data_IF_143555512161
#
_entry.id   IF_143555512161
#
_cell.length_a   1.000
_cell.length_b   1.000
_cell.length_c   1.000
_cell.angle_alpha   90.00
_cell.angle_beta   90.00
_cell.angle_gamma   90.00
#
_symmetry.space_group_name_H-M   'P 1'
#
loop_
_entity.id
_entity.type
_entity.pdbx_description
1 polymer ?
#
# COMPACT_ATOMS: atom_id res chain seq x y z
N UNK A 1 -12.55 -18.09 54.25
CA UNK A 1 -12.09 -18.95 52.77
C UNK A 1 -12.22 -17.57 51.87
N UNK A 2 -10.61 -17.78 51.78
CA UNK A 2 -10.46 -16.39 50.51
C UNK A 2 -9.81 -17.35 49.24
N UNK A 3 -10.33 -17.27 48.00
CA UNK A 3 -9.74 -17.82 46.91
C UNK A 3 -8.10 -17.12 46.26
N UNK A 4 -6.91 -18.22 46.38
CA UNK A 4 -5.60 -17.69 46.47
C UNK A 4 -5.82 -17.71 44.63
N UNK A 5 -5.39 -16.38 44.50
CA UNK A 5 -5.18 -16.02 42.78
C UNK A 5 -3.67 -16.88 42.38
N UNK A 6 -4.01 -18.07 41.55
CA UNK A 6 -2.72 -18.49 41.05
C UNK A 6 -2.47 -17.50 39.80
N UNK A 7 -1.07 -17.18 39.96
CA UNK A 7 -0.35 -16.55 38.76
C UNK A 7 0.22 -17.72 38.04
N UNK A 8 -0.33 -18.38 37.01
CA UNK A 8 0.50 -18.91 36.03
C UNK A 8 1.27 -17.84 35.22
N UNK A 9 2.61 -17.64 35.61
CA UNK A 9 3.70 -17.11 34.78
C UNK A 9 3.97 -17.86 33.83
N UNK A 10 3.20 -17.59 32.58
CA UNK A 10 3.62 -18.43 31.35
C UNK A 10 4.79 -17.23 30.80
N UNK A 11 6.25 -17.90 30.97
CA UNK A 11 7.42 -17.37 30.27
C UNK A 11 7.07 -17.29 29.53
N UNK A 12 6.69 -16.73 28.12
CA UNK A 12 6.60 -16.18 27.12
C UNK A 12 8.14 -15.91 26.76
N UNK A 13 8.92 -16.80 26.23
CA UNK A 13 10.20 -16.39 25.45
C UNK A 13 9.80 -15.39 24.10
N UNK A 14 10.19 -14.24 24.36
CA UNK A 14 10.06 -13.47 23.69
C UNK A 14 11.21 -13.50 22.98
N UNK A 15 11.74 -13.63 21.11
CA UNK A 15 12.37 -13.92 20.78
C UNK A 15 12.89 -12.64 19.77
N UNK A 16 14.16 -11.69 20.13
CA UNK A 16 14.58 -10.88 19.51
C UNK A 16 13.67 -9.82 18.43
N UNK A 17 12.70 -9.17 18.41
CA UNK A 17 11.97 -7.97 18.28
C UNK A 17 12.60 -6.63 18.25
N UNK A 18 13.63 -6.17 19.25
CA UNK A 18 14.13 -5.62 19.50
C UNK A 18 14.77 -4.46 18.37
N UNK A 19 15.48 -4.87 17.32
CA UNK A 19 16.49 -4.07 16.66
C UNK A 19 15.88 -3.90 15.39
N UNK A 20 15.79 -2.12 15.51
CA UNK A 20 15.87 -0.96 14.02
C UNK A 20 16.64 -2.20 13.04
N UNK A 21 16.02 -1.93 11.97
CA UNK A 21 17.22 -1.95 10.82
C UNK A 21 16.78 -1.42 9.55
N UNK A 22 17.76 -1.86 8.58
CA UNK A 22 17.16 -0.47 7.34
C UNK A 22 18.31 -1.62 6.13
N UNK A 23 17.99 -1.80 5.00
CA UNK A 23 18.37 -2.69 4.26
C UNK A 23 17.63 -2.78 3.04
N UNK A 24 18.83 -3.01 1.81
CA UNK A 24 18.39 -3.56 0.81
C UNK A 24 18.54 -4.86 0.63
N UNK A 25 17.77 -5.44 -0.02
CA UNK A 25 17.42 -6.94 -0.78
C UNK A 25 16.88 -7.24 -2.03
N UNK A 26 17.25 -8.24 -2.05
CA UNK A 26 17.24 -8.79 -3.47
C UNK A 26 18.43 -9.64 -4.63
N UNK A 27 17.98 -9.90 -5.64
CA UNK A 27 19.34 -10.52 -6.84
C UNK A 27 20.25 -9.29 -6.62
N UNK A 28 19.72 -8.53 -6.96
CA UNK A 28 20.67 -6.82 -7.59
C UNK A 28 20.07 -6.05 -7.71
N UNK A 29 19.31 -5.90 -8.49
CA UNK A 29 18.78 -4.56 -9.64
C UNK A 29 17.23 -4.98 -10.32
N UNK A 30 16.57 -3.80 -10.21
CA UNK A 30 15.48 -4.33 -10.73
C UNK A 30 14.22 -4.51 -9.86
N UNK A 31 14.63 -4.41 -8.05
CA UNK A 31 13.71 -4.99 -7.81
C UNK A 31 12.89 -3.89 -6.60
N UNK A 32 11.75 -3.85 -6.93
CA UNK A 32 10.54 -2.42 -6.14
C UNK A 32 9.88 -3.31 -4.83
N UNK A 33 9.98 -3.73 -3.87
CA UNK A 33 9.08 -3.81 -2.93
C UNK A 33 7.76 -3.28 -3.30
N UNK A 34 6.61 -3.77 -3.17
CA UNK A 34 5.58 -3.44 -2.94
C UNK A 34 4.68 -3.56 -1.80
N UNK A 35 4.82 -4.39 -1.15
CA UNK A 35 4.31 -4.99 0.12
C UNK A 35 5.12 -5.26 1.13
N UNK A 36 4.62 -5.87 2.62
CA UNK A 36 5.44 -6.16 3.49
C UNK A 36 4.27 -6.75 4.67
N UNK A 37 4.75 -8.07 5.29
CA UNK A 37 3.73 -8.52 6.46
C UNK A 37 5.02 -9.23 7.01
N UNK A 38 3.85 -9.49 9.06
CA UNK A 38 5.11 -10.13 9.59
C UNK A 38 4.63 -11.91 9.20
N UNK A 39 5.43 -12.72 9.82
CA UNK A 39 5.23 -13.93 9.67
C UNK A 39 6.06 -14.62 10.86
N UNK A 40 5.21 -15.98 11.51
CA UNK A 40 5.95 -16.34 12.57
C UNK A 40 7.79 -17.03 12.35
N UNK A 41 8.02 -16.70 11.20
CA UNK A 41 9.73 -16.89 11.68
C UNK A 41 10.49 -15.38 10.82
N UNK A 42 9.84 -14.24 11.19
CA UNK A 42 10.39 -13.00 11.13
C UNK A 42 9.27 -11.86 9.44
N UNK A 43 9.82 -11.41 8.66
CA UNK A 43 9.11 -10.86 8.00
C UNK A 43 9.23 -11.36 6.57
N UNK A 44 8.28 -10.76 5.82
CA UNK A 44 8.51 -10.89 4.38
C UNK A 44 8.13 -9.50 3.77
N UNK A 45 8.75 -9.31 2.33
CA UNK A 45 8.65 -8.85 1.46
C UNK A 45 8.48 -9.35 0.72
N UNK A 46 7.62 -8.62 -0.27
CA UNK A 46 7.21 -9.02 -1.93
C UNK A 46 7.32 -7.71 -2.59
N UNK A 47 8.23 -7.98 -3.50
CA UNK A 47 9.12 -7.27 -5.06
C UNK A 47 8.41 -7.58 -5.90
N UNK A 48 8.12 -6.40 -7.09
CA UNK A 48 7.79 -7.18 -8.86
C UNK A 48 9.59 -6.72 -8.81
N UNK A 49 10.29 -7.78 -10.10
CA UNK A 49 11.49 -7.86 -10.27
C UNK A 49 11.55 -7.74 -11.74
N UNK A 50 12.52 -6.63 -11.97
CA UNK A 50 13.15 -6.73 -13.87
C UNK A 50 13.62 -7.65 -13.98
N UNK A 51 13.62 -8.74 -14.54
CA UNK A 51 14.80 -9.50 -15.30
C UNK A 51 15.66 -9.30 -16.10
N UNK A 52 16.39 -8.40 -16.11
CA UNK A 52 17.31 -8.10 -17.73
C UNK A 52 17.94 -8.94 -18.50
N UNK A 53 17.60 -9.79 -18.17
CA UNK A 53 18.25 -10.57 -19.30
C UNK A 53 17.08 -11.55 -19.93
N UNK A 54 16.16 -11.54 -19.01
CA UNK A 54 14.75 -11.91 -19.77
C UNK A 54 13.81 -10.65 -20.27
N UNK A 55 14.59 -9.55 -20.48
CA UNK A 55 13.73 -8.04 -20.47
C UNK A 55 12.23 -8.52 -20.10
N UNK A 56 11.93 -9.27 -18.35
CA UNK A 56 10.83 -9.45 -18.29
C UNK A 56 10.01 -8.89 -16.65
N UNK A 57 9.27 -9.00 -16.20
CA UNK A 57 8.54 -8.50 -14.63
C UNK A 57 8.22 -9.96 -14.31
N UNK A 58 8.98 -9.62 -13.10
CA UNK A 58 8.14 -11.38 -12.61
C UNK A 58 7.82 -11.10 -10.91
N UNK A 59 7.15 -11.85 -9.73
CA UNK A 59 6.91 -11.59 -8.39
C UNK A 59 8.36 -12.35 -8.12
N UNK A 60 8.75 -11.58 -6.86
CA UNK A 60 9.39 -12.12 -5.76
C UNK A 60 9.07 -11.95 -4.38
N UNK A 61 9.44 -13.03 -3.79
CA UNK A 61 9.51 -13.31 -2.16
C UNK A 61 10.57 -13.25 -1.69
N UNK A 62 10.93 -12.40 -0.63
CA UNK A 62 11.81 -11.84 0.01
C UNK A 62 11.94 -12.38 1.72
N UNK A 63 12.31 -13.68 2.36
CA UNK A 63 12.26 -13.37 3.69
C UNK A 63 13.07 -13.19 4.58
N UNK A 64 12.63 -12.36 5.43
CA UNK A 64 13.52 -11.88 6.25
C UNK A 64 13.59 -12.37 8.00
N UNK A 65 14.76 -12.91 8.50
CA UNK A 65 14.39 -12.97 10.49
C UNK A 65 14.00 -11.76 10.82
N UNK A 66 13.75 -12.32 12.13
CA UNK A 66 12.96 -10.79 13.16
C UNK A 66 14.08 -9.93 13.28
N UNK A 67 15.42 -9.87 13.07
CA UNK A 67 16.29 -8.94 12.97
C UNK A 67 16.57 -7.92 11.77
N UNK A 68 16.32 -8.73 10.53
CA UNK A 68 16.38 -8.21 8.66
C UNK A 68 17.48 -8.95 8.61
N UNK A 69 17.58 -10.05 8.31
CA UNK A 69 18.43 -10.87 7.71
C UNK A 69 17.81 -11.52 6.56
N UNK A 70 18.54 -11.50 5.70
CA UNK A 70 18.28 -12.31 4.16
C UNK A 70 17.57 -13.82 4.54
N UNK A 71 16.88 -14.56 4.58
CA UNK A 71 16.78 -15.91 4.55
C UNK A 71 16.45 -16.65 3.45
N UNK A 72 15.48 -16.39 3.02
CA UNK A 72 14.99 -17.14 1.58
C UNK A 72 15.11 -15.66 -0.06
N UNK A 73 15.38 -15.76 -0.95
CA UNK A 73 15.00 -15.36 -2.16
C UNK A 73 14.44 -15.99 -2.82
N UNK A 74 12.84 -15.65 -3.45
CA UNK A 74 11.88 -16.74 -4.16
C UNK A 74 11.87 -15.85 -5.43
N UNK A 75 12.08 -16.51 -6.38
CA UNK A 75 11.30 -15.76 -7.83
C UNK A 75 9.96 -16.65 -8.11
N UNK A 76 8.48 -16.22 -8.27
CA UNK A 76 7.36 -17.11 -8.46
C UNK A 76 7.84 -17.13 -9.74
N UNK A 77 7.64 -18.72 -10.11
CA UNK A 77 7.27 -19.22 -11.42
C UNK A 77 5.50 -19.31 -11.99
N UNK A 78 5.40 -17.51 -12.53
CA UNK A 78 3.70 -17.54 -13.15
C UNK A 78 3.83 -17.03 -14.41
N UNK A 79 2.85 -17.53 -14.86
CA UNK A 79 2.41 -17.44 -16.60
C UNK A 79 2.86 -15.80 -16.65
N UNK A 80 3.34 -15.34 -17.73
CA UNK A 80 3.24 -14.41 -18.51
C UNK A 80 4.02 -13.37 -17.43
N UNK A 81 4.29 -12.39 -18.27
CA UNK A 81 5.06 -11.01 -17.50
C UNK A 81 3.94 -10.01 -16.44
N UNK A 82 4.51 -10.42 -15.00
CA UNK A 82 3.52 -10.51 -13.56
C UNK A 82 4.43 -8.94 -13.12
N UNK A 83 3.12 -8.43 -12.68
CA UNK A 83 3.64 -6.53 -12.28
C UNK A 83 2.92 -6.61 -10.67
N UNK A 84 3.78 -7.53 -9.59
CA UNK A 84 2.69 -7.16 -8.05
C UNK A 84 2.92 -5.85 -7.56
N UNK A 85 1.44 -5.16 -6.80
CA UNK A 85 1.53 -3.93 -6.41
C UNK A 85 1.21 -4.02 -5.31
N UNK A 86 0.77 -4.67 -4.77
CA UNK A 86 -0.18 -5.24 -3.54
C UNK A 86 0.04 -6.35 -2.43
N UNK A 87 -0.01 -6.77 -1.42
CA UNK A 87 -0.03 -7.51 -0.67
C UNK A 87 -1.08 -7.84 0.32
N UNK A 88 -1.33 -8.79 0.79
CA UNK A 88 -2.25 -9.20 1.92
C UNK A 88 -2.13 -10.30 2.34
N UNK A 89 -2.27 -10.66 3.73
CA UNK A 89 -2.05 -11.95 4.63
C UNK A 89 -3.13 -12.82 4.02
N UNK A 90 -3.09 -13.93 4.19
CA UNK A 90 -4.17 -15.17 3.65
C UNK A 90 -4.26 -15.84 4.57
N UNK A 91 -5.25 -16.72 4.43
CA UNK A 91 -5.75 -18.02 5.37
C UNK A 91 -4.54 -19.21 5.53
N UNK A 92 -4.05 -19.43 6.89
CA UNK A 92 -3.69 -20.85 7.20
C UNK A 92 -2.01 -19.92 6.91
N UNK A 93 -1.57 -18.89 7.41
CA UNK A 93 -0.41 -17.81 7.23
C UNK A 93 0.59 -17.45 5.89
N UNK A 94 -0.75 -17.90 5.17
CA UNK A 94 -0.18 -17.72 3.49
C UNK A 94 -0.47 -16.19 3.34
N UNK A 95 0.10 -15.97 2.06
CA UNK A 95 0.07 -14.53 1.61
C UNK A 95 -1.08 -14.30 -0.11
N UNK A 96 -1.30 -13.18 0.34
CA UNK A 96 -1.69 -12.98 -1.22
C UNK A 96 -1.32 -11.84 -2.28
N UNK A 97 -0.93 -12.20 -2.97
CA UNK A 97 -0.34 -11.06 -4.09
C UNK A 97 -1.44 -10.80 -4.88
N UNK A 98 -1.17 -9.47 -5.23
CA UNK A 98 -2.43 -8.73 -6.21
C UNK A 98 -1.41 -7.98 -7.03
N UNK A 99 -1.88 -7.52 -8.49
CA UNK A 99 -1.39 -6.64 -9.24
C UNK A 99 -1.74 -7.12 -11.02
N UNK A 100 -1.13 -7.28 -11.84
CA UNK A 100 -1.99 -7.84 -13.41
C UNK A 100 -0.46 -8.60 -13.85
N UNK A 101 -0.85 -9.01 -14.52
CA UNK A 101 -0.18 -9.70 -15.83
C UNK A 101 -0.27 -9.81 -17.42
N UNK A 102 0.84 -9.80 -17.93
CA UNK A 102 0.64 -9.78 -19.86
C UNK A 102 1.00 -11.16 -19.90
N UNK A 103 -0.10 -11.84 -20.52
CA UNK A 103 0.10 -13.18 -20.81
C UNK A 103 1.42 -13.44 -22.07
N UNK A 104 1.71 -14.36 -22.63
CA UNK A 104 2.40 -14.58 -23.61
C UNK A 104 2.00 -14.29 -25.34
N UNK A 105 2.70 -13.46 -25.82
CA UNK A 105 1.78 -13.11 -26.78
C UNK A 105 0.90 -11.94 -26.95
N UNK A 106 0.71 -11.52 -26.39
CA UNK A 106 -0.06 -10.28 -25.46
C UNK A 106 0.53 -8.71 -25.59
N UNK A 107 -0.21 -8.11 -25.26
CA UNK A 107 0.09 -6.39 -24.71
C UNK A 107 0.11 -6.07 -24.14
N UNK A 108 -1.63 -6.64 -23.54
CA UNK A 108 -2.66 -5.80 -22.74
C UNK A 108 -2.36 -6.83 -21.32
N UNK A 109 -2.70 -5.88 -20.24
CA UNK A 109 -2.65 -6.36 -18.83
C UNK A 109 -3.84 -6.71 -18.13
N UNK A 110 -3.76 -8.17 -17.71
CA UNK A 110 -4.72 -8.67 -17.21
C UNK A 110 -4.77 -8.62 -15.56
N UNK A 111 -6.16 -8.18 -14.80
CA UNK A 111 -5.82 -8.13 -13.64
C UNK A 111 -5.65 -9.94 -12.51
N UNK A 112 -4.29 -9.69 -11.83
CA UNK A 112 -4.22 -10.82 -11.05
C UNK A 112 -4.27 -11.07 -9.74
N UNK A 113 -4.97 -11.46 -8.88
CA UNK A 113 -4.78 -12.42 -7.70
C UNK A 113 -3.63 -13.87 -7.37
N UNK A 114 -2.83 -13.89 -7.00
CA UNK A 114 -1.69 -15.29 -6.18
C UNK A 114 -2.29 -15.69 -5.16
N UNK A 115 -2.37 -16.85 -4.78
CA UNK A 115 -2.58 -17.10 -3.19
C UNK A 115 -1.27 -18.31 -2.99
N UNK A 116 -0.39 -17.78 -2.10
CA UNK A 116 0.74 -18.52 -1.73
C UNK A 116 0.11 -18.98 -0.31
N UNK A 117 0.99 -20.71 0.01
CA UNK A 117 1.35 -21.10 1.34
C UNK A 117 2.03 -20.31 2.53
N UNK A 118 2.20 -20.60 3.24
CA UNK A 118 3.29 -20.26 4.63
C UNK A 118 4.49 -20.53 4.21
N UNK A 119 4.38 -20.91 3.21
CA UNK A 119 6.01 -21.80 2.20
C UNK A 119 6.44 -21.05 1.45
N UNK A 120 5.92 -20.17 0.82
CA UNK A 120 5.69 -19.31 -0.01
C UNK A 120 5.58 -19.80 -1.95
N UNK A 121 4.86 -21.18 -1.07
CA UNK A 121 4.48 -21.85 -2.48
C UNK A 121 3.42 -21.67 -3.08
N UNK A 122 3.01 -21.67 -4.84
CA UNK A 122 1.79 -21.12 -5.13
C UNK A 122 0.71 -22.02 -4.77
N UNK A 123 -0.28 -21.86 -4.37
CA UNK A 123 -1.73 -22.30 -4.12
C UNK A 123 -2.58 -22.81 -5.67
N UNK A 124 -2.68 -21.49 -5.84
CA UNK A 124 -3.67 -20.87 -7.07
C UNK A 124 -3.33 -19.82 -7.66
N UNK A 125 -3.63 -19.32 -8.78
CA UNK A 125 -3.51 -17.84 -9.64
C UNK A 125 -4.89 -17.94 -9.95
N UNK A 126 -5.28 -16.38 -10.02
CA UNK A 126 -6.56 -15.67 -10.43
C UNK A 126 -6.64 -14.58 -11.84
N UNK A 127 -6.96 -14.70 -12.65
CA UNK A 127 -7.01 -13.85 -13.83
C UNK A 127 -8.35 -14.01 -14.48
N UNK A 128 -8.78 -12.92 -14.85
CA UNK A 128 -10.08 -13.12 -15.98
C UNK A 128 -9.74 -12.12 -17.33
N UNK A 129 -9.35 -12.52 -18.47
CA UNK A 129 -9.35 -12.38 -19.66
C UNK A 129 -9.91 -11.18 -20.22
N UNK A 130 -9.88 -10.32 -20.36
CA UNK A 130 -10.78 -8.39 -20.42
C UNK A 130 -10.54 -7.98 -21.46
N UNK A 131 -11.23 -7.33 -22.49
CA UNK A 131 -10.62 -5.93 -23.33
C UNK A 131 -10.00 -5.00 -22.59
N UNK A 132 -8.83 -4.90 -23.04
CA UNK A 132 -8.20 -3.28 -22.48
C UNK A 132 -6.87 -3.84 -21.33
N UNK A 133 -6.56 -2.69 -20.59
CA UNK A 133 -5.54 -3.07 -19.13
C UNK A 133 -6.70 -3.14 -18.15
N UNK A 134 -6.57 -4.45 -17.13
CA UNK A 134 -7.07 -4.33 -16.14
C UNK A 134 -5.79 -4.54 -15.06
N UNK A 135 -5.50 -3.60 -13.93
CA UNK A 135 -4.38 -3.76 -13.09
C UNK A 135 -5.20 -3.60 -11.69
N UNK A 136 -4.51 -3.88 -10.49
CA UNK A 136 -4.66 -3.98 -9.29
C UNK A 136 -3.88 -3.49 -8.70
N UNK A 137 -4.52 -2.26 -7.70
CA UNK A 137 -3.30 -1.50 -6.87
C UNK A 137 -3.55 -1.53 -5.32
N UNK A 138 -4.86 -2.14 -5.13
CA UNK A 138 -4.95 -2.00 -3.44
C UNK A 138 -5.87 -3.19 -3.31
N UNK A 139 -5.69 -3.96 -1.99
CA UNK A 139 -6.24 -4.60 -1.62
C UNK A 139 -6.96 -4.72 0.04
N UNK A 140 -8.15 -5.11 0.52
CA UNK A 140 -8.72 -5.78 1.54
C UNK A 140 -9.43 -6.78 1.67
N UNK A 141 -9.06 -7.53 2.88
CA UNK A 141 -9.56 -8.67 3.21
C UNK A 141 -10.61 -8.99 4.00
N UNK A 142 -11.96 -9.40 3.48
CA UNK A 142 -13.27 -10.28 4.31
C UNK A 142 -13.21 -10.59 5.28
N UNK A 143 -14.14 -10.60 6.15
CA UNK A 143 -14.23 -11.26 7.38
C UNK A 143 -13.73 -13.02 7.26
N UNK A 144 -14.24 -13.36 6.16
CA UNK A 144 -13.99 -15.02 5.79
C UNK A 144 -13.06 -15.30 5.24
N UNK A 145 -12.17 -14.00 5.00
CA UNK A 145 -10.87 -14.58 4.46
C UNK A 145 -10.42 -14.18 3.12
N UNK A 146 -11.47 -14.17 1.93
CA UNK A 146 -11.57 -14.10 0.82
C UNK A 146 -11.31 -12.35 0.71
N UNK A 147 -10.86 -11.88 -0.73
CA UNK A 147 -10.52 -10.55 -0.38
C UNK A 147 -11.60 -9.75 -1.83
N UNK A 148 -11.48 -8.63 -1.86
CA UNK A 148 -11.97 -7.16 -2.60
C UNK A 148 -10.55 -6.29 -3.19
N UNK A 149 -10.40 -6.31 -4.15
CA UNK A 149 -9.60 -5.11 -4.36
C UNK A 149 -9.78 -4.23 -5.34
N UNK A 150 -8.68 -3.24 -5.60
CA UNK A 150 -9.21 -1.79 -6.45
C UNK A 150 -8.03 -2.10 -7.33
N UNK A 151 -8.60 -1.03 -8.29
CA UNK A 151 -7.78 -0.95 -9.67
C UNK A 151 -7.90 -0.13 -10.49
N UNK A 152 -7.87 -0.17 -12.00
CA UNK A 152 -7.95 0.59 -13.39
C UNK A 152 -8.22 -0.58 -14.11
N UNK A 153 -9.30 -0.53 -14.84
CA UNK A 153 -9.25 -0.40 -16.29
C UNK A 153 -8.87 0.47 -17.36
N UNK A 154 -8.37 0.17 -18.29
CA UNK A 154 -8.07 1.20 -19.21
C UNK A 154 -8.42 0.52 -20.46
N UNK A 155 -9.25 0.99 -20.94
CA UNK A 155 -9.53 1.09 -22.33
C UNK A 155 -8.70 2.39 -23.43
N UNK A 156 -8.74 2.25 -24.95
CA UNK A 156 -8.19 3.42 -25.70
C UNK A 156 -8.47 4.22 -25.30
N UNK A 157 -9.69 4.55 -25.06
CA UNK A 157 -10.11 6.42 -24.73
C UNK A 157 -10.36 6.63 -23.36
N UNK A 158 -10.47 5.34 -22.38
CA UNK A 158 -10.92 5.85 -20.67
C UNK A 158 -10.14 5.31 -19.99
N UNK A 159 -9.48 5.76 -18.44
CA UNK A 159 -9.46 5.00 -17.49
C UNK A 159 -10.60 5.01 -16.27
N UNK A 160 -11.54 3.89 -15.87
CA UNK A 160 -12.31 3.80 -14.98
C UNK A 160 -11.57 2.93 -13.74
N UNK A 161 -12.07 2.95 -12.33
CA UNK A 161 -11.66 2.56 -11.09
C UNK A 161 -12.39 1.08 -11.45
N UNK A 162 -11.13 0.13 -11.48
CA UNK A 162 -11.69 -1.09 -11.53
C UNK A 162 -12.08 -1.53 -9.81
N UNK A 163 -13.24 -2.29 -9.36
CA UNK A 163 -13.29 -3.12 -8.01
C UNK A 163 -13.81 -4.37 -8.52
N UNK A 164 -12.81 -5.27 -7.31
CA UNK A 164 -13.41 -6.81 -8.36
C UNK A 164 -13.24 -7.65 -6.38
N UNK A 165 -14.32 -8.51 -6.65
CA UNK A 165 -14.19 -9.42 -5.25
C UNK A 165 -13.48 -10.80 -5.77
N UNK A 166 -13.34 -11.53 -5.08
CA UNK A 166 -13.12 -12.86 -4.97
C UNK A 166 -12.83 -13.77 -4.22
N UNK A 167 -13.17 -14.65 -4.48
CA UNK A 167 -13.32 -15.83 -3.37
C UNK A 167 -12.16 -16.64 -2.56
N UNK A 168 -12.23 -17.58 -1.65
CA UNK A 168 -11.33 -18.64 -1.29
C UNK A 168 -10.52 -19.34 -2.05
N UNK A 169 -10.91 -19.60 -3.81
CA UNK A 169 -10.59 -20.14 -4.21
C UNK A 169 -9.58 -19.94 -5.54
N UNK A 170 -9.54 -18.69 -5.68
CA UNK A 170 -9.67 -17.76 -6.64
C UNK A 170 -10.47 -17.25 -7.24
N UNK A 171 -11.65 -17.77 -7.58
CA UNK A 171 -13.04 -17.15 -8.94
C UNK A 171 -12.84 -15.99 -8.47
N UNK A 172 -13.32 -15.26 -9.28
CA UNK A 172 -13.43 -14.03 -9.27
C UNK A 172 -15.48 -14.06 -9.07
N UNK A 173 -16.10 -13.40 -8.07
CA UNK A 173 -17.52 -13.36 -7.75
C UNK A 173 -18.26 -12.29 -8.61
N UNK A 174 -17.49 -10.96 -8.52
CA UNK A 174 -18.02 -9.63 -9.12
C UNK A 174 -17.09 -9.21 -9.18
N UNK A 175 -17.22 -8.11 -10.29
CA UNK A 175 -16.33 -6.53 -10.76
C UNK A 175 -17.32 -5.39 -10.71
N UNK A 176 -16.80 -4.67 -10.67
CA UNK A 176 -17.58 -3.53 -10.54
C UNK A 176 -16.68 -2.07 -11.69
N UNK A 177 -17.14 -1.70 -12.79
CA UNK A 177 -16.01 -0.10 -13.14
C UNK A 177 -17.06 1.18 -12.39
N UNK A 178 -15.86 2.15 -11.32
CA UNK A 178 -16.16 3.41 -11.13
C UNK A 178 -15.83 4.11 -12.06
N UNK A 179 -16.65 5.56 -12.16
CA UNK A 179 -15.85 6.52 -12.64
C UNK A 179 -17.26 7.24 -14.24
N UNK A 180 -16.65 8.48 -14.38
CA UNK A 180 -17.08 9.66 -15.25
C UNK A 180 -17.35 9.47 -16.40
N UNK A 181 -16.85 11.01 -16.51
CA UNK A 181 -16.63 11.33 -18.26
C UNK A 181 -14.96 11.94 -17.90
N UNK A 182 -14.63 11.44 -17.25
CA UNK A 182 -12.81 11.90 -16.80
C UNK A 182 -11.93 10.65 -16.59
N UNK A 183 -10.86 10.51 -16.52
CA UNK A 183 -10.03 8.83 -15.76
C UNK A 183 -9.97 9.23 -14.48
N UNK A 184 -10.18 8.03 -13.97
CA UNK A 184 -10.29 7.40 -13.03
C UNK A 184 -9.39 6.08 -12.39
N UNK A 185 -8.74 6.29 -11.18
CA UNK A 185 -7.78 5.08 -11.03
C UNK A 185 -8.02 4.90 -9.21
N UNK A 186 -8.33 3.60 -9.17
CA UNK A 186 -8.62 3.53 -7.48
C UNK A 186 -7.05 2.95 -7.17
N UNK A 187 -6.73 3.82 -6.07
CA UNK A 187 -4.75 3.31 -5.45
C UNK A 187 -5.30 2.35 -4.38
N UNK A 188 -6.19 2.30 -3.52
CA UNK A 188 -6.23 1.92 -2.04
C UNK A 188 -7.97 1.69 -2.12
N UNK A 189 -7.88 0.58 -1.31
CA UNK A 189 -9.49 -0.01 -0.99
C UNK A 189 -9.48 -0.44 0.85
N UNK A 190 -10.63 0.05 1.93
CA UNK A 190 -10.68 -0.61 3.07
C UNK A 190 -11.75 -1.15 3.04
N UNK A 191 -12.34 -1.48 4.35
CA UNK A 191 -13.44 -2.36 4.29
C UNK A 191 -13.61 -2.07 6.21
N UNK A 192 -14.95 -1.51 6.57
CA UNK A 192 -15.49 -1.57 7.54
C UNK A 192 -16.49 -3.01 8.37
N UNK A 193 -16.81 -3.72 7.05
CA UNK A 193 -17.65 -4.79 7.40
C UNK A 193 -18.84 -5.10 6.67
N UNK A 194 -19.30 -3.52 6.42
CA UNK A 194 -20.97 -3.34 5.70
C UNK A 194 -20.59 -2.64 4.58
N UNK A 195 -19.24 -2.52 3.76
CA UNK A 195 -19.26 -2.00 3.12
C UNK A 195 -17.45 -2.03 2.46
N UNK A 196 -16.84 -1.04 1.13
CA UNK A 196 -16.02 -0.79 0.87
C UNK A 196 -15.65 0.23 0.69
N UNK A 197 -14.79 1.07 1.14
CA UNK A 197 -13.55 2.14 0.70
C UNK A 197 -12.79 2.09 -0.36
N UNK A 198 -13.14 2.64 -1.86
CA UNK A 198 -12.06 3.15 -2.40
C UNK A 198 -11.37 4.78 -2.41
N UNK A 199 -10.13 4.68 -2.64
CA UNK A 199 -9.21 6.00 -2.47
C UNK A 199 -8.52 5.71 -3.18
N UNK A 200 -8.20 7.06 -4.38
CA UNK A 200 -7.40 7.17 -5.68
C UNK A 200 -7.52 8.43 -6.41
N UNK A 201 -7.67 8.73 -7.35
CA UNK A 201 -7.78 10.28 -8.51
C UNK A 201 -8.50 10.05 -9.58
N UNK A 202 -8.98 11.05 -10.25
CA UNK A 202 -9.52 11.61 -10.65
C UNK A 202 -8.72 12.54 -11.67
N UNK A 203 -8.51 12.57 -12.99
CA UNK A 203 -7.69 13.47 -14.06
C UNK A 203 -8.67 14.37 -14.62
N UNK A 204 -8.89 15.64 -14.95
CA UNK A 204 -9.22 16.66 -14.96
C UNK A 204 -8.77 17.23 -16.39
N UNK A 205 -9.64 17.87 -17.06
CA UNK A 205 -9.31 18.08 -18.37
C UNK A 205 -8.34 19.45 -17.84
N UNK A 206 -7.24 19.50 -17.72
CA UNK A 206 -5.93 20.57 -17.61
C UNK A 206 -5.10 20.10 -17.40
N UNK A 207 -4.57 18.63 -17.10
CA UNK A 207 -3.80 17.83 -16.52
C UNK A 207 -3.46 18.17 -15.07
N UNK A 208 -4.50 18.40 -14.06
CA UNK A 208 -4.68 18.12 -12.89
C UNK A 208 -5.13 17.28 -12.45
N UNK A 209 -4.78 16.65 -10.65
CA UNK A 209 -6.40 15.35 -10.41
C UNK A 209 -6.30 15.61 -9.55
N UNK A 210 -7.58 14.71 -9.41
CA UNK A 210 -8.43 15.29 -8.23
C UNK A 210 -8.72 14.20 -7.20
N UNK A 211 -8.14 14.50 -5.85
CA UNK A 211 -8.40 13.01 -5.30
C UNK A 211 -9.76 12.62 -5.10
N UNK A 212 -9.84 10.87 -6.18
CA UNK A 212 -11.25 10.04 -5.62
C UNK A 212 -11.75 9.83 -4.84
N UNK A 213 -12.49 9.38 -4.06
CA UNK A 213 -13.23 8.33 -3.30
C UNK A 213 -14.73 8.02 -3.48
N UNK A 214 -14.57 6.31 -3.23
CA UNK A 214 -15.96 5.91 -3.80
C UNK A 214 -16.12 4.77 -2.56
N UNK A 215 -17.38 4.35 -2.50
CA UNK A 215 -17.94 3.47 -1.27
C UNK A 215 -19.38 2.94 -2.20
N UNK A 216 -18.77 1.48 -2.01
CA UNK A 216 -19.54 0.31 -2.39
C UNK A 216 -20.21 -0.27 -0.99
N UNK A 217 -21.19 -1.06 -1.39
CA UNK A 217 -21.55 -2.10 -0.76
C UNK A 217 -20.92 -3.55 -0.48
N UNK A 218 -20.85 -4.66 -0.35
CA UNK A 218 -19.70 -5.70 -0.39
C UNK A 218 -20.67 -6.71 -1.61
N UNK A 219 -21.98 -6.38 -1.80
CA UNK A 219 -22.09 -6.99 -3.16
C UNK A 219 -22.04 -6.28 -4.27
N UNK A 220 -20.91 -5.09 -4.41
CA UNK A 220 -20.32 -4.46 -5.09
C UNK A 220 -20.92 -3.12 -5.59
N UNK A 221 -22.32 -2.76 -5.50
CA UNK A 221 -23.01 -1.60 -5.90
C UNK A 221 -22.63 -0.42 -4.97
N UNK A 222 -22.60 0.22 -6.02
CA UNK A 222 -21.99 1.86 -5.41
C UNK A 222 -23.11 2.43 -4.97
N UNK A 223 -22.76 3.12 -3.15
CA UNK A 223 -23.45 3.68 -2.71
C UNK A 223 -23.02 5.54 -2.45
N UNK A 224 -21.92 5.47 -3.15
CA UNK A 224 -21.63 7.15 -3.06
C UNK A 224 -20.52 7.12 -3.67
N UNK A 225 -19.76 8.48 -4.52
CA UNK A 225 -18.68 8.37 -5.21
C UNK A 225 -18.27 9.94 -4.53
N UNK A 226 -17.50 10.64 -5.12
CA UNK A 226 -16.91 12.06 -4.68
C UNK A 226 -15.53 12.21 -5.22
N UNK A 227 -15.12 13.20 -5.43
CA UNK A 227 -13.65 13.98 -5.52
C UNK A 227 -13.48 14.94 -5.00
N UNK A 228 -12.15 15.45 -4.11
CA UNK A 228 -11.73 16.33 -3.99
C UNK A 228 -10.21 17.04 -4.16
N UNK A 229 -10.75 18.37 -4.56
CA UNK A 229 -9.24 19.02 -4.91
C UNK A 229 -9.61 20.53 -5.14
N UNK A 230 -8.02 20.84 -5.19
CA UNK A 230 -8.12 22.50 -5.40
C UNK A 230 -8.08 22.57 -6.58
N UNK A 231 -6.49 23.40 -6.69
CA UNK A 231 -6.16 24.58 -7.59
C UNK A 231 -4.71 23.74 -8.65
N UNK A 232 -4.60 22.23 -7.99
CA UNK A 232 -3.83 21.61 -8.33
C UNK A 232 -4.04 20.05 -8.08
N UNK A 233 -2.91 19.45 -8.45
CA UNK A 233 -3.06 17.51 -8.29
C UNK A 233 -3.16 17.28 -6.26
N UNK A 234 -4.17 16.63 -6.66
CA UNK A 234 -4.43 15.77 -5.57
C UNK A 234 -4.59 14.00 -5.75
N UNK A 235 -4.14 13.40 -4.67
CA UNK A 235 -3.91 11.94 -5.08
C UNK A 235 -4.02 11.28 -3.31
N UNK A 236 -5.40 10.57 -3.29
CA UNK A 236 -5.27 9.69 -2.11
C UNK A 236 -4.52 8.23 -2.51
N UNK A 237 -3.57 7.88 -1.71
CA UNK A 237 -2.68 6.80 -2.35
C UNK A 237 -2.86 5.26 -1.47
N UNK A 238 -3.23 5.36 0.33
CA UNK A 238 -3.38 4.84 0.88
C UNK A 238 -5.03 4.93 1.73
N UNK A 239 -5.90 4.19 1.89
CA UNK A 239 -6.78 4.37 3.14
C UNK A 239 -6.33 3.29 4.21
N UNK A 240 -7.17 3.24 5.32
CA UNK A 240 -7.47 2.54 6.57
C UNK A 240 -8.74 2.97 7.42
N UNK A 241 -8.96 2.14 8.26
CA UNK A 241 -9.88 2.22 9.27
C UNK A 241 -9.43 2.03 10.27
N UNK A 242 -9.94 2.98 11.29
CA UNK A 242 -9.25 3.20 12.36
C UNK A 242 -10.08 2.48 13.82
N UNK A 243 -9.11 2.47 14.69
CA UNK A 243 -10.08 1.46 16.21
C UNK A 243 -11.50 2.24 16.63
N UNK A 244 -11.38 3.61 16.44
CA UNK A 244 -12.97 4.48 16.38
C UNK A 244 -14.01 3.98 15.03
N UNK A 245 -13.68 2.73 14.31
CA UNK A 245 -14.66 3.11 13.00
C UNK A 245 -14.71 4.14 12.25
N UNK A 246 -13.83 4.64 11.84
CA UNK A 246 -13.93 5.79 10.90
C UNK A 246 -12.60 5.69 9.93
N UNK A 247 -12.46 6.38 8.65
CA UNK A 247 -11.85 5.90 7.86
C UNK A 247 -10.82 6.92 7.75
N UNK A 248 -9.36 6.59 7.28
CA UNK A 248 -8.39 7.59 6.96
C UNK A 248 -7.62 7.37 5.79
N UNK A 249 -7.69 8.58 4.67
CA UNK A 249 -7.43 8.65 3.65
C UNK A 249 -5.64 9.12 3.98
N UNK A 250 -4.59 8.80 2.89
CA UNK A 250 -3.38 9.69 3.26
C UNK A 250 -2.80 9.37 1.91
N UNK A 251 -2.06 10.61 1.30
CA UNK A 251 -1.70 10.65 -0.28
C UNK A 251 -0.87 12.26 -0.08
N UNK A 252 -1.32 12.71 -0.95
CA UNK A 252 -0.82 14.04 -1.67
C UNK A 252 -1.34 15.21 -1.54
N UNK A 253 -1.02 16.43 -1.63
CA UNK A 253 -2.04 17.55 -2.54
C UNK A 253 -0.83 18.93 -2.52
N UNK A 254 -1.02 19.10 -4.00
CA UNK A 254 -0.23 20.50 -4.19
C UNK A 254 -0.96 21.56 -4.19
N UNK A 255 -2.31 21.48 -3.57
CA UNK A 255 -3.22 23.25 -3.53
C UNK A 255 -3.30 23.13 -2.11
N UNK A 256 -3.19 22.75 -0.76
CA UNK A 256 -3.26 22.88 0.16
C UNK A 256 -2.10 22.86 1.47
N UNK A 257 -2.42 23.53 2.11
CA UNK A 257 -1.05 23.48 3.00
C UNK A 257 -0.31 25.27 3.37
N UNK A 258 0.39 25.49 4.00
CA UNK A 258 1.15 27.13 3.70
C UNK A 258 2.58 26.36 3.31
N UNK A 259 2.48 26.97 0.99
CA UNK A 259 3.08 25.82 0.24
C UNK A 259 3.73 26.68 -0.37
N UNK A 260 3.86 28.12 0.01
CA UNK A 260 4.09 28.93 -1.28
C UNK A 260 5.81 29.55 -0.96
N UNK A 261 6.54 29.49 -1.36
CA UNK A 261 8.14 30.32 -1.45
C UNK A 261 8.91 30.50 -2.60
N UNK A 262 8.99 31.52 -2.88
CA UNK A 262 9.76 32.08 -3.96
C UNK A 262 8.42 31.74 -5.52
N UNK A 263 7.52 31.42 -5.16
CA UNK A 263 6.27 31.35 -6.34
C UNK A 263 6.37 30.22 -6.92
N UNK A 264 7.30 29.25 -5.81
CA UNK A 264 7.19 27.28 -6.00
C UNK A 264 6.17 27.30 -5.11
N UNK A 265 5.10 26.21 -5.44
CA UNK A 265 4.05 25.35 -4.20
C UNK A 265 4.49 24.17 -3.86
N UNK A 266 4.69 23.51 -2.76
CA UNK A 266 5.48 22.41 -2.32
C UNK A 266 4.46 21.44 -1.77
N UNK A 267 4.64 20.52 -2.43
CA UNK A 267 3.70 19.20 -2.40
C UNK A 267 3.64 19.01 -0.53
N UNK A 268 2.60 18.42 0.00
CA UNK A 268 2.18 18.31 1.44
C UNK A 268 1.56 17.07 1.39
N UNK A 269 2.09 16.11 2.55
CA UNK A 269 1.36 14.58 3.17
C UNK A 269 -0.26 15.65 3.17
N UNK A 270 -1.01 14.75 2.43
CA UNK A 270 -2.63 14.88 2.96
C UNK A 270 -3.53 13.84 3.50
N UNK A 271 -3.98 14.46 5.00
CA UNK A 271 -4.57 12.73 5.28
C UNK A 271 -6.23 13.43 5.38
N UNK A 272 -7.08 12.79 5.29
CA UNK A 272 -8.73 13.14 5.44
C UNK A 272 -9.23 12.05 6.18
N UNK A 273 -9.87 12.22 7.04
CA UNK A 273 -10.38 11.78 8.40
C UNK A 273 -11.90 11.26 7.80
N UNK A 274 -12.73 10.85 7.68
CA UNK A 274 -13.83 10.30 7.00
C UNK A 274 -14.78 9.43 7.56
N UNK A 275 -16.41 9.61 7.67
CA UNK A 275 -16.73 8.23 8.08
C UNK A 275 -17.58 7.73 6.87
N UNK A 276 -18.62 6.58 6.97
CA UNK A 276 -18.50 5.85 6.28
C UNK A 276 -19.42 6.22 4.86
N UNK A 277 -20.59 7.44 5.49
CA UNK A 277 -21.36 7.95 4.58
C UNK A 277 -20.61 8.89 3.62
N UNK A 278 -18.99 9.01 3.43
CA UNK A 278 -18.96 10.38 3.08
C UNK A 278 -18.74 11.37 3.96
N UNK A 279 -18.87 12.14 4.70
CA UNK A 279 -18.91 12.86 5.91
C UNK A 279 -17.26 13.08 6.30
N UNK A 280 -16.92 14.50 5.71
CA UNK A 280 -15.56 14.98 5.89
C UNK A 280 -15.70 14.94 7.77
N UNK A 281 -14.69 14.33 8.63
CA UNK A 281 -14.41 14.61 9.88
C UNK A 281 -13.62 15.93 9.85
N UNK A 282 -12.13 15.43 9.21
CA UNK A 282 -11.33 16.41 9.45
C UNK A 282 -10.35 15.43 8.33
N UNK A 283 -9.55 17.45 7.79
CA UNK A 283 -8.45 17.10 6.39
C UNK A 283 -7.15 18.29 6.78
N UNK A 284 -5.89 17.28 7.08
CA UNK A 284 -4.37 17.83 7.39
C UNK A 284 -3.55 17.67 6.25
N UNK A 285 -3.06 19.28 5.43
CA UNK A 285 -1.93 18.67 4.88
C UNK A 285 -1.03 19.31 6.14
N UNK A 286 0.59 18.43 5.77
CA UNK A 286 1.99 18.22 6.40
C UNK A 286 2.46 18.31 5.92
N UNK A 287 3.64 19.38 5.79
CA UNK A 287 4.36 19.90 5.19
C UNK A 287 5.37 21.43 5.42
N UNK A 288 6.35 21.56 4.30
CA UNK A 288 6.72 22.68 4.98
C UNK A 288 6.98 23.40 3.23
N UNK A 289 7.81 24.98 3.50
CA UNK A 289 8.05 25.43 2.05
C UNK A 289 9.21 24.94 1.45
N UNK A 290 9.81 24.12 1.98
CA UNK A 290 11.46 23.67 1.09
C UNK A 290 11.45 22.57 0.80
N UNK A 291 10.66 21.54 0.67
CA UNK A 291 10.61 19.68 0.16
C UNK A 291 9.09 19.60 -0.16
N UNK A 292 8.95 18.74 -1.22
CA UNK A 292 7.79 17.90 -1.31
C UNK A 292 7.69 16.94 -0.78
N UNK A 293 6.50 16.67 0.05
CA UNK A 293 6.16 15.36 0.50
C UNK A 293 4.85 14.54 0.42
N UNK A 294 5.15 13.33 0.22
CA UNK A 294 3.82 12.45 -0.29
C UNK A 294 3.59 10.94 0.69
N UNK A 295 2.52 11.07 1.02
CA UNK A 295 2.63 9.42 2.07
C UNK A 295 1.48 8.82 0.22
N UNK A 296 2.12 7.18 0.90
CA UNK A 296 1.56 6.19 -0.17
C UNK A 296 1.38 5.22 0.83
N UNK A 297 1.96 4.65 2.40
CA UNK A 297 1.43 3.68 2.38
C UNK A 297 0.85 4.42 3.86
N UNK A 298 -0.26 3.44 4.77
CA UNK A 298 -1.09 4.14 5.69
C UNK A 298 -1.04 2.58 6.87
N UNK A 299 -1.18 3.14 7.96
CA UNK A 299 -1.64 1.66 9.11
C UNK A 299 -1.84 2.46 10.20
N UNK A 300 -3.15 2.07 10.85
CA UNK A 300 -3.68 2.66 12.34
C UNK A 300 -3.12 1.32 13.44
N UNK A 301 -2.90 1.78 14.32
CA UNK A 301 -2.65 1.18 15.65
C UNK A 301 -3.56 1.61 16.57
N UNK A 302 -3.74 0.63 17.92
CA UNK A 302 -5.00 0.60 18.93
C UNK A 302 -5.10 1.83 19.39
N UNK A 303 -4.18 2.50 19.83
CA UNK A 303 -4.58 4.23 20.48
C UNK A 303 -4.94 5.02 19.44
N UNK A 304 -5.29 4.95 17.92
CA UNK A 304 -5.52 5.91 17.20
C UNK A 304 -4.17 6.27 16.41
N UNK A 305 -2.92 6.25 16.60
CA UNK A 305 -2.09 6.51 15.97
C UNK A 305 -2.10 5.91 14.85
N UNK A 306 -1.73 6.97 13.72
CA UNK A 306 -1.23 6.61 12.24
C UNK A 306 0.25 6.31 11.74
N UNK A 307 0.84 5.10 11.34
CA UNK A 307 2.28 5.29 10.31
C UNK A 307 1.73 5.57 9.10
N UNK A 308 2.35 6.58 8.66
CA UNK A 308 2.82 7.12 7.52
C UNK A 308 4.08 6.44 6.53
N UNK A 309 4.41 5.88 5.57
CA UNK A 309 5.41 5.50 4.47
C UNK A 309 5.27 6.48 3.51
N UNK A 310 6.24 7.04 2.96
CA UNK A 310 6.38 7.92 1.39
C UNK A 310 7.43 8.35 1.04
N UNK A 311 7.30 9.70 0.74
CA UNK A 311 9.05 10.55 0.28
C UNK A 311 9.17 11.98 0.96
N UNK A 312 10.10 12.30 0.82
CA UNK A 312 10.38 13.89 0.75
C UNK A 312 11.30 14.36 0.05
N UNK A 313 11.55 14.87 -1.06
CA UNK A 313 11.88 15.57 -2.19
C UNK A 313 12.63 16.99 -1.95
N UNK A 314 13.83 17.24 -2.35
CA UNK A 314 14.27 18.31 -2.43
C UNK A 314 14.27 19.45 -3.16
N UNK A 315 14.07 18.46 -4.59
CA UNK A 315 13.87 18.97 -5.85
C UNK A 315 14.86 18.49 -7.12
N UNK A 316 16.01 17.19 -6.21
CA UNK A 316 16.88 16.79 -6.91
C UNK A 316 17.04 15.07 -6.34
N UNK A 317 16.73 15.29 -4.84
CA UNK A 317 17.12 14.26 -4.24
C UNK A 317 15.70 13.65 -3.89
N UNK A 318 15.29 12.52 -3.38
CA UNK A 318 14.27 12.32 -2.87
C UNK A 318 14.62 10.69 -1.90
N UNK A 319 13.99 10.97 -0.39
CA UNK A 319 14.74 10.29 0.21
C UNK A 319 12.79 9.76 0.33
N UNK A 320 12.90 8.60 1.75
CA UNK A 320 12.15 8.00 2.24
C UNK A 320 11.57 8.40 3.55
N UNK A 321 10.38 8.54 3.63
CA UNK A 321 9.94 9.35 4.47
C UNK A 321 9.01 8.31 5.54
N UNK A 322 9.16 8.79 6.93
CA UNK A 322 8.38 7.96 8.02
C UNK A 322 7.98 8.75 8.68
N UNK A 323 6.33 8.51 8.97
CA UNK A 323 5.92 9.44 10.02
C UNK A 323 4.96 8.07 11.09
N UNK A 324 4.83 9.01 12.20
CA UNK A 324 3.57 8.66 13.33
C UNK A 324 3.36 9.80 13.84
N UNK A 325 1.98 9.74 13.44
CA UNK A 325 1.16 10.90 13.54
C UNK A 325 -0.28 10.68 14.97
N UNK A 326 -1.31 11.44 15.49
CA UNK A 326 -1.49 11.21 16.60
C UNK A 326 -2.83 11.08 15.89
N UNK A 327 -4.40 10.93 16.53
CA UNK A 327 -5.36 11.02 16.33
C UNK A 327 -5.82 12.43 15.63
N UNK A 328 -5.38 13.43 16.13
CA UNK A 328 -5.68 14.75 15.95
C UNK A 328 -4.99 15.38 14.88
N UNK A 329 -4.36 14.17 14.08
CA UNK A 329 -3.21 14.58 13.01
C UNK A 329 -2.46 15.74 12.82
N UNK A 330 -1.94 15.37 14.23
CA UNK A 330 -0.18 16.24 14.89
C UNK A 330 0.74 15.12 14.69
N UNK A 331 1.90 15.62 13.41
CA UNK A 331 3.19 14.43 13.82
C UNK A 331 3.58 14.37 15.47
N UNK A 332 3.83 13.07 15.63
CA UNK A 332 4.62 13.04 16.84
C UNK A 332 6.03 12.88 16.33
N UNK A 333 6.35 12.01 15.20
CA UNK A 333 7.43 11.96 15.07
C UNK A 333 7.53 12.16 13.40
N UNK A 334 8.57 12.56 12.40
CA UNK A 334 9.02 12.64 11.27
C UNK A 334 10.24 11.50 10.88
N UNK A 335 10.72 10.62 10.26
CA UNK A 335 12.17 10.33 9.70
C UNK A 335 12.37 10.18 8.52
N UNK A 336 13.35 10.74 7.98
CA UNK A 336 14.06 10.83 6.85
C UNK A 336 15.26 9.68 6.58
N UNK A 337 14.85 9.32 5.54
CA UNK A 337 16.15 7.96 5.16
C UNK A 337 16.52 8.23 3.84
N UNK A 338 17.95 8.80 3.75
CA UNK A 338 18.76 8.55 2.76
C UNK A 338 19.35 7.46 2.19
N UNK A 339 19.19 7.00 1.18
CA UNK A 339 20.39 5.34 0.74
C UNK A 339 20.47 5.79 -0.67
N UNK A 340 20.45 6.96 -1.90
CA UNK A 340 21.05 6.68 -2.56
C UNK A 340 20.14 8.03 -3.27
N UNK A 341 19.99 8.48 -4.45
CA UNK A 341 19.40 9.41 -5.15
C UNK A 341 17.31 9.81 -4.89
N UNK A 342 17.20 7.92 -4.92
CA UNK A 342 15.79 8.17 -5.04
C UNK A 342 15.59 6.38 -4.29
N UNK A 343 14.62 7.18 -3.41
CA UNK A 343 14.34 6.08 -2.11
C UNK A 343 12.91 6.39 -1.98
N UNK A 344 12.18 5.65 -1.51
CA UNK A 344 10.15 5.41 -1.37
C UNK A 344 10.30 4.81 -0.59
N UNK A 345 9.19 4.74 0.18
CA UNK A 345 8.75 3.69 0.92
C UNK A 345 7.35 3.94 0.89
N UNK A 346 6.81 2.76 0.02
CA UNK A 346 5.27 2.58 -0.58
C UNK A 346 4.33 1.88 0.38
N UNK A 347 4.81 0.82 1.31
CA UNK A 347 4.09 0.15 2.37
C UNK A 347 4.25 0.66 3.64
N UNK A 348 3.39 0.06 4.56
CA UNK A 348 3.94 -0.03 5.81
C UNK A 348 2.85 -0.54 7.18
N UNK A 349 3.19 -1.33 7.30
CA UNK A 349 2.68 -2.04 8.65
C UNK A 349 3.03 -1.79 10.22
N UNK A 350 1.86 -1.74 11.10
CA UNK A 350 2.24 -2.25 12.05
C UNK A 350 2.86 -2.92 13.10
N UNK A 351 3.59 -2.93 13.96
CA UNK A 351 4.26 -4.05 14.79
C UNK A 351 4.10 -3.25 15.98
N UNK A 352 3.67 -4.77 17.21
CA UNK A 352 3.81 -4.42 18.37
C UNK A 352 4.51 -3.82 19.36
N UNK A 353 5.90 -3.67 18.77
CA UNK A 353 6.78 -2.58 18.95
C UNK A 353 6.98 -1.53 18.28
N UNK A 354 6.39 -1.50 17.15
CA UNK A 354 7.15 -0.67 16.16
C UNK A 354 6.38 -0.18 14.88
N UNK A 355 7.25 0.09 14.36
CA UNK A 355 6.76 0.07 12.29
C UNK A 355 7.83 -0.97 11.38
N UNK A 356 7.02 -1.19 10.37
CA UNK A 356 8.38 -1.52 9.14
C UNK A 356 7.11 -1.31 8.01
N UNK A 357 8.26 -0.40 7.01
CA UNK A 357 8.16 -0.05 5.84
C UNK A 357 8.91 -0.79 4.84
N UNK A 358 8.05 -0.53 3.77
CA UNK A 358 9.18 -1.52 2.61
C UNK A 358 8.26 -0.03 1.12
N UNK A 359 9.74 -0.48 0.12
CA UNK A 359 9.51 0.14 -0.69
C UNK A 359 10.57 -0.02 -1.63
N UNK A 360 11.34 0.61 -2.36
CA UNK A 360 12.43 0.57 -3.10
C UNK A 360 13.56 2.09 -2.95
N UNK A 361 14.97 1.19 -3.32
CA UNK A 361 16.17 2.64 -3.17
C UNK A 361 16.53 2.37 -4.51
N UNK A 362 17.40 3.63 -4.64
CA UNK A 362 18.18 3.52 -5.82
C UNK A 362 19.62 4.00 -5.36
N UNK A 363 20.43 2.47 -5.31
CA UNK A 363 22.03 3.00 -4.69
C UNK A 363 22.85 2.72 -6.07
N UNK A 364 24.14 2.46 -6.07
CA UNK A 364 24.72 2.60 -6.81
C UNK A 364 24.87 1.29 -7.90
N UNK A 365 24.23 0.02 -7.37
CA UNK A 365 23.85 -0.82 -8.02
C UNK A 365 22.36 -0.57 -8.83
N UNK A 366 21.78 0.53 -8.93
CA UNK A 366 20.53 0.31 -8.99
C UNK A 366 19.38 -0.08 -8.32
N UNK A 367 18.03 0.10 -8.68
CA UNK A 367 16.64 0.03 -7.86
C UNK A 367 16.44 -1.63 -7.11
N UNK A 368 16.59 -1.19 -5.47
CA UNK A 368 16.60 -2.19 -4.77
C UNK A 368 15.21 -2.13 -3.68
N UNK A 369 15.29 -3.77 -3.55
CA UNK A 369 13.90 -3.83 -2.56
C UNK A 369 14.15 -3.28 -1.36
N UNK A 370 13.74 -1.92 -0.60
CA UNK A 370 14.27 -1.67 0.49
C UNK A 370 13.21 -1.97 1.42
N UNK A 371 13.83 -2.03 2.96
CA UNK A 371 12.90 -2.64 4.00
C UNK A 371 13.32 -2.22 5.42
N UNK A 372 12.44 -1.23 6.12
CA UNK A 372 13.08 -0.38 7.29
C UNK A 372 11.79 -0.74 8.34
N UNK A 373 12.42 -1.16 9.40
CA UNK A 373 12.40 -1.61 10.81
C UNK A 373 12.72 -0.13 11.66
N UNK A 374 11.29 0.37 12.27
CA UNK A 374 11.87 1.41 13.26
C UNK A 374 10.92 1.16 14.61
N UNK A 375 11.35 1.31 16.01
CA UNK A 375 10.75 1.22 16.70
C UNK A 375 9.30 2.16 17.44
N UNK A 376 8.72 2.31 18.33
CA UNK A 376 7.51 2.74 18.27
C UNK A 376 7.93 4.84 18.60
N UNK A 377 9.46 4.80 18.79
CA UNK A 377 9.77 6.41 19.14
C UNK A 377 10.28 6.43 17.72
N UNK A 378 10.28 5.65 16.74
CA UNK A 378 10.94 5.97 15.09
C UNK A 378 12.18 5.57 14.88
N UNK A 379 13.09 5.01 15.91
CA UNK A 379 14.98 4.82 16.31
C UNK A 379 15.47 3.81 15.23
#
# INVERSE_FOLDING_TARGET
>A
MRPQLFMIGALLSHPLWSQSFDGTYGSGTGEFAVGTMTTAAGFRSVATHYDHAGASHEAMVIALTGSGQQTQLLTLSLPGRVFIQATAPAPGSGTYLLGSTIPDGRSDHDALLVRLTATNSVVWTATEDLPGDQQLFGVALLPDGSVIATGVERTTTKHDVLVMRFDLNGGVDWRTTLGGALDEEGNAIAVDGNGALVVGRQMNFGNTSDAYLARLDLDGDLAWETSWGGIKDESFRAVTITPGGYFVAVGFTDSYGDTTYLGHRFRHVWLMGLQADGDTLWTRAIGDTLFDRAGYGLSSIPNGDLYVAGERVDGVDRDGLLMRIDPAATPIWERTMDHGTYDHLGSVITLSNGVLATGWSMGALGHQAWVVRRDGSGD
#
